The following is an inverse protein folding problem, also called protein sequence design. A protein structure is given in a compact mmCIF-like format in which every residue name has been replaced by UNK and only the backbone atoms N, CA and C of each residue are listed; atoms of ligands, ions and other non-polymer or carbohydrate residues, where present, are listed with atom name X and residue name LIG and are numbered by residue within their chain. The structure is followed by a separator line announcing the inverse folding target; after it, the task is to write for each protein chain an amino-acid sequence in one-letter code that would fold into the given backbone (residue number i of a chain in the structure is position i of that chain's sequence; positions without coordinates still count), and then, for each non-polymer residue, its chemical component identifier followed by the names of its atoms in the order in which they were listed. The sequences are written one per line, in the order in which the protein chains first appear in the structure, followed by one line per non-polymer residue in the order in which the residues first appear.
data_IF_949452465289
#
_entry.id   IF_949452465289
#
_cell.length_a   1.000
_cell.length_b   1.000
_cell.length_c   1.000
_cell.angle_alpha   90.00
_cell.angle_beta   90.00
_cell.angle_gamma   90.00
#
_symmetry.space_group_name_H-M   'P 1'
#
loop_
_entity.id
_entity.type
_entity.pdbx_description
1 polymer ?
#
# COMPACT_ATOMS: atom_id res chain seq x y z
N UNK A 1 -3.09 2.34 -3.73
CA UNK A 1 -1.77 2.58 -3.18
C UNK A 1 -1.78 3.93 -2.96
N UNK A 2 -0.76 4.06 -2.58
CA UNK A 2 -0.18 5.81 -2.20
C UNK A 2 1.17 5.78 -1.71
N UNK A 3 1.86 6.54 -2.84
CA UNK A 3 3.43 6.53 -2.89
C UNK A 3 3.33 8.07 -2.53
N UNK A 4 4.17 8.67 -1.65
CA UNK A 4 4.18 9.97 -1.34
C UNK A 4 5.44 10.08 -0.64
N UNK A 5 6.65 11.20 -1.55
CA UNK A 5 7.48 11.89 -1.00
C UNK A 5 8.10 12.05 0.44
N UNK A 6 8.41 11.66 1.53
CA UNK A 6 8.60 12.37 2.83
C UNK A 6 8.73 13.56 3.15
N UNK A 7 9.47 14.34 2.26
CA UNK A 7 9.47 15.90 1.92
C UNK A 7 8.25 16.73 1.37
N UNK A 8 7.90 17.65 1.63
CA UNK A 8 6.56 18.02 1.20
C UNK A 8 6.43 19.26 -0.07
N UNK A 9 7.91 19.25 -0.34
CA UNK A 9 8.24 19.68 -1.47
C UNK A 9 7.69 19.67 -3.03
N UNK A 10 6.51 19.62 -3.41
CA UNK A 10 5.67 19.40 -4.25
C UNK A 10 6.37 19.04 -5.59
N UNK A 11 6.02 17.45 -5.94
CA UNK A 11 6.52 17.02 -7.36
C UNK A 11 7.85 16.27 -7.54
N UNK A 12 8.49 15.63 -6.93
CA UNK A 12 9.62 14.73 -6.98
C UNK A 12 9.10 13.27 -7.80
N UNK A 13 7.90 12.82 -7.15
CA UNK A 13 7.53 11.32 -7.69
C UNK A 13 6.45 11.48 -8.47
N UNK A 14 7.18 10.50 -9.64
CA UNK A 14 6.19 9.85 -10.91
C UNK A 14 5.57 8.21 -10.30
N UNK A 15 4.70 7.82 -10.88
CA UNK A 15 4.75 6.53 -11.05
C UNK A 15 5.00 5.89 -12.81
N UNK A 16 5.65 5.63 -13.35
CA UNK A 16 5.52 5.27 -14.80
C UNK A 16 4.80 4.13 -14.93
N UNK A 17 4.46 3.13 -14.27
CA UNK A 17 3.56 1.41 -14.22
C UNK A 17 2.96 1.08 -12.87
N UNK A 18 2.14 0.41 -13.43
CA UNK A 18 1.55 0.02 -12.10
C UNK A 18 1.19 -1.56 -12.92
N UNK A 19 1.48 -2.45 -12.53
CA UNK A 19 1.72 -3.55 -12.79
C UNK A 19 1.02 -4.98 -11.60
N UNK A 20 -0.22 -4.92 -11.94
CA UNK A 20 -1.06 -5.25 -10.94
C UNK A 20 -1.80 -6.95 -11.80
N UNK A 21 -2.99 -7.97 -11.09
CA UNK A 21 -3.50 -8.06 -11.67
C UNK A 21 -4.63 -7.95 -11.80
N UNK A 22 -5.72 -7.73 -12.95
CA UNK A 22 -7.05 -6.96 -13.02
C UNK A 22 -7.87 -7.58 -11.65
N UNK A 23 -8.22 -9.33 -11.07
CA UNK A 23 -8.73 -10.10 -10.44
C UNK A 23 -7.98 -11.44 -10.04
N UNK A 24 -7.96 -11.57 -8.55
CA UNK A 24 -7.18 -13.30 -8.29
C UNK A 24 -8.41 -13.46 -7.15
N UNK A 25 -8.51 -14.85 -7.60
CA UNK A 25 -9.20 -15.46 -7.22
C UNK A 25 -9.07 -16.09 -5.68
N UNK A 26 -9.63 -15.38 -4.35
CA UNK A 26 -9.68 -16.46 -3.53
C UNK A 26 -8.83 -18.01 -3.28
N UNK A 27 -7.42 -18.47 -2.71
CA UNK A 27 -7.19 -19.45 -2.41
C UNK A 27 -6.28 -20.27 -4.14
N UNK A 28 -6.32 -19.25 -5.34
CA UNK A 28 -5.89 -19.40 -6.64
C UNK A 28 -4.24 -19.40 -6.32
N UNK A 29 -3.76 -18.67 -5.89
CA UNK A 29 -2.31 -18.37 -5.45
C UNK A 29 -2.20 -18.07 -4.00
N UNK A 30 -0.65 -18.55 -3.39
CA UNK A 30 -0.31 -18.62 -2.32
C UNK A 30 0.01 -17.29 -1.88
N UNK A 31 0.32 -16.60 -2.80
CA UNK A 31 0.76 -15.08 -2.85
C UNK A 31 0.38 -13.80 -3.69
N UNK A 32 -0.35 -12.71 -3.89
CA UNK A 32 -0.45 -11.57 -4.62
C UNK A 32 0.93 -10.54 -4.65
N UNK A 33 1.58 -10.63 -6.20
CA UNK A 33 2.40 -9.62 -6.27
C UNK A 33 1.30 -8.13 -6.71
N UNK A 34 1.84 -6.76 -6.14
CA UNK A 34 1.54 -5.41 -6.90
C UNK A 34 2.73 -4.96 -6.79
N UNK A 35 2.95 -5.07 -7.86
CA UNK A 35 4.37 -4.21 -8.53
C UNK A 35 3.88 -2.56 -9.02
N UNK A 36 4.63 -1.87 -8.66
CA UNK A 36 4.85 -0.46 -9.28
C UNK A 36 6.49 0.41 -9.48
N UNK A 37 6.42 0.41 -10.92
CA UNK A 37 7.67 1.33 -11.12
C UNK A 37 7.31 3.01 -10.76
N UNK A 38 8.55 3.26 -10.07
CA UNK A 38 8.00 4.70 -9.92
C UNK A 38 9.83 5.77 -9.99
N UNK A 39 9.94 6.42 -10.22
CA UNK A 39 10.80 7.18 -10.58
C UNK A 39 10.91 8.52 -9.06
N UNK A 40 11.99 9.05 -8.37
CA UNK A 40 11.89 9.71 -7.36
C UNK A 40 13.03 11.03 -7.71
N UNK A 41 12.89 12.05 -7.87
CA UNK A 41 13.89 13.07 -7.70
C UNK A 41 15.28 12.63 -6.62
N UNK A 42 16.77 13.14 -6.77
CA UNK A 42 17.64 13.03 -5.83
C UNK A 42 17.80 13.90 -4.96
N UNK A 43 16.60 15.05 -4.71
CA UNK A 43 16.96 16.07 -3.86
C UNK A 43 16.10 15.59 -2.75
N UNK A 44 15.22 14.45 -2.75
CA UNK A 44 14.53 14.23 -1.25
C UNK A 44 14.51 13.05 -0.71
N UNK A 45 14.39 13.44 0.54
CA UNK A 45 14.93 12.22 1.44
C UNK A 45 14.05 11.38 1.94
N UNK A 46 13.70 10.54 1.15
CA UNK A 46 12.80 9.27 1.66
C UNK A 46 11.42 9.13 0.84
N UNK A 47 10.57 8.03 1.16
CA UNK A 47 9.72 7.60 0.78
C UNK A 47 8.67 7.07 1.95
N UNK A 48 7.47 7.10 1.97
CA UNK A 48 6.55 6.00 2.36
C UNK A 48 5.04 6.07 1.31
N UNK A 49 5.13 4.32 1.79
CA UNK A 49 4.37 3.75 0.57
C UNK A 49 3.23 3.15 1.57
N UNK A 50 2.06 3.06 1.05
CA UNK A 50 0.39 2.71 1.66
C UNK A 50 -0.54 2.25 0.98
N UNK A 51 -0.47 1.07 1.74
CA UNK A 51 -1.84 0.49 0.95
C UNK A 51 -2.87 0.56 1.96
N UNK A 52 -4.18 0.76 0.79
CA UNK A 52 -5.04 0.67 1.53
C UNK A 52 -6.41 -0.35 0.57
N UNK A 53 -7.33 -0.89 1.65
CA UNK A 53 -8.11 -1.40 1.19
C UNK A 53 -9.60 -1.42 1.12
N UNK A 54 -9.76 -1.65 -0.39
CA UNK A 54 -10.71 -0.59 -1.15
C UNK A 54 -10.80 0.83 -0.84
N UNK A 55 -11.85 1.64 -0.77
CA UNK A 55 -12.13 3.05 -0.78
C UNK A 55 -11.64 3.32 1.10
N UNK A 56 -11.00 2.65 1.91
CA UNK A 56 -11.12 2.63 3.05
C UNK A 56 -9.83 4.37 3.92
N UNK A 57 -10.56 4.73 4.61
CA UNK A 57 -9.07 5.70 4.61
C UNK A 57 -8.37 5.67 5.55
N UNK A 58 -7.86 4.65 5.44
CA UNK A 58 -6.55 4.23 6.96
C UNK A 58 -5.75 2.65 6.06
N UNK A 59 -4.39 2.88 6.33
CA UNK A 59 -3.96 2.21 5.79
C UNK A 59 -3.79 0.71 6.24
N UNK A 60 -3.81 -0.34 5.48
CA UNK A 60 -3.68 -1.83 6.23
C UNK A 60 -1.95 -1.87 5.87
N UNK A 61 -1.32 -1.57 5.01
CA UNK A 61 0.37 -2.00 4.90
C UNK A 61 0.98 -0.34 5.03
N UNK A 62 2.18 -0.29 5.74
CA UNK A 62 2.78 1.09 5.28
C UNK A 62 4.41 0.73 5.18
N UNK A 63 4.98 1.32 4.15
CA UNK A 63 6.67 0.87 4.33
C UNK A 63 7.34 2.33 4.45
N UNK A 64 8.30 2.52 5.26
CA UNK A 64 9.37 3.78 5.21
C UNK A 64 10.76 3.10 5.04
N UNK A 65 11.62 3.23 4.21
CA UNK A 65 12.65 2.34 4.07
C UNK A 65 13.62 3.54 5.41
N UNK A 66 14.80 2.67 5.82
CA UNK A 66 15.37 1.65 5.59
C UNK A 66 14.08 0.38 6.09
N UNK A 67 12.87 0.70 6.65
CA UNK A 67 12.70 -0.09 8.17
C UNK A 67 11.69 -1.31 7.08
N UNK A 68 11.45 -2.58 7.60
CA UNK A 68 10.59 -3.60 7.05
C UNK A 68 9.13 -2.44 6.94
N UNK A 69 8.29 -3.21 6.27
CA UNK A 69 7.06 -2.81 6.21
C UNK A 69 6.24 -3.50 7.37
N UNK A 70 5.79 -2.58 7.77
CA UNK A 70 4.76 -2.56 8.82
C UNK A 70 3.28 -2.77 8.36
N UNK A 71 2.99 -3.89 8.88
CA UNK A 71 1.60 -4.41 9.45
C UNK A 71 0.48 -3.37 10.46
N UNK A 72 -0.84 -2.92 9.75
CA UNK A 72 -1.62 -2.07 10.50
C UNK A 72 -2.47 -2.91 11.22
N UNK A 73 -2.69 -4.34 10.95
CA UNK A 73 -3.41 -4.62 11.75
C UNK A 73 -5.21 -4.97 11.05
N UNK A 74 -5.54 -4.39 10.35
CA UNK A 74 -6.49 -3.99 9.57
C UNK A 74 -6.89 -5.09 8.54
N UNK A 75 -6.17 -6.07 8.19
CA UNK A 75 -6.62 -7.39 7.89
C UNK A 75 -6.60 -8.39 8.59
N UNK A 76 -6.62 -8.58 9.51
CA UNK A 76 -6.43 -9.44 10.92
C UNK A 76 -8.12 -10.05 10.68
N UNK A 77 -8.68 -11.35 11.09
CA UNK A 77 -9.79 -11.67 10.68
C UNK A 77 -11.08 -11.23 11.79
N UNK A 78 -10.45 -10.88 12.66
CA UNK A 78 -10.75 -9.85 13.97
C UNK A 78 -11.64 -8.33 13.62
N UNK A 79 -10.97 -7.67 12.52
CA UNK A 79 -11.37 -6.43 12.12
C UNK A 79 -12.53 -6.91 11.09
N UNK A 80 -12.65 -7.92 9.94
CA UNK A 80 -13.70 -7.94 9.20
C UNK A 80 -15.14 -8.69 10.02
N UNK A 81 -14.42 -9.97 10.81
CA UNK A 81 -15.65 -10.42 12.02
C UNK A 81 -16.66 -9.33 12.77
N UNK A 82 -15.67 -8.11 12.95
CA UNK A 82 -16.33 -7.00 13.35
C UNK A 82 -17.55 -6.60 12.58
N UNK A 83 -17.15 -6.20 11.49
CA UNK A 83 -18.03 -5.75 10.52
C UNK A 83 -19.29 -6.48 10.26
N UNK A 84 -19.16 -7.81 10.07
CA UNK A 84 -20.17 -9.29 9.83
C UNK A 84 -21.48 -9.03 10.71
N UNK A 85 -20.54 -8.71 11.93
CA UNK A 85 -21.50 -8.98 13.03
C UNK A 85 -22.54 -7.65 13.34
N UNK A 86 -22.15 -6.65 13.11
CA UNK A 86 -22.65 -5.35 13.17
C UNK A 86 -23.45 -5.40 11.84
N UNK A 87 -24.09 -5.91 11.70
CA UNK A 87 -25.05 -5.71 9.93
C UNK A 87 -25.99 -6.76 9.98
#
# INVERSE_FOLDING_TARGET
MVIMPADDKGNCLQINELIVPNVVENGSKSAVVLDCDYSINNSETGLVVKWFLNDGDTPVYQWIPPQRPQDLGKLKIDSWMNRLNNR
#
